data_IF_023262046045
#
_entry.id   IF_023262046045
#
_cell.length_a   1.000
_cell.length_b   1.000
_cell.length_c   1.000
_cell.angle_alpha   90.00
_cell.angle_beta   90.00
_cell.angle_gamma   90.00
#
_symmetry.space_group_name_H-M   'P 1'
#
loop_
_entity.id
_entity.type
_entity.pdbx_description
1 polymer ?
#
# COMPACT_ATOMS: atom_id res chain seq x y z
N UNK A 1 11.59 -39.27 -18.68
CA UNK A 1 12.01 -39.11 -17.01
C UNK A 1 10.83 -37.40 -16.92
N UNK A 2 10.02 -37.66 -16.48
CA UNK A 2 9.05 -36.39 -16.37
C UNK A 2 8.88 -36.22 -14.70
N UNK A 3 9.10 -35.02 -14.74
CA UNK A 3 8.75 -34.23 -13.43
C UNK A 3 9.10 -32.83 -13.43
N UNK A 4 8.03 -31.91 -14.28
CA UNK A 4 7.77 -31.18 -14.54
C UNK A 4 7.02 -30.18 -13.13
N UNK A 5 8.16 -29.94 -12.06
CA UNK A 5 7.72 -29.49 -10.71
C UNK A 5 6.85 -28.21 -11.03
N UNK A 6 6.17 -28.04 -11.07
CA UNK A 6 4.82 -26.22 -10.93
C UNK A 6 4.89 -26.58 -9.26
N UNK A 7 5.70 -25.86 -8.53
CA UNK A 7 5.17 -25.19 -7.59
C UNK A 7 5.64 -23.66 -7.40
N UNK A 8 4.65 -22.64 -8.08
CA UNK A 8 4.32 -21.10 -7.89
C UNK A 8 4.39 -21.09 -6.12
N UNK A 9 5.35 -20.70 -5.45
CA UNK A 9 4.93 -20.33 -3.93
C UNK A 9 4.93 -18.91 -4.53
N UNK A 10 4.00 -18.15 -4.50
CA UNK A 10 3.59 -16.78 -4.15
C UNK A 10 3.37 -16.45 -2.80
N UNK A 11 4.23 -15.93 -2.14
CA UNK A 11 4.19 -15.83 -0.70
C UNK A 11 4.00 -14.53 -1.18
N UNK A 12 2.52 -14.32 -0.79
CA UNK A 12 1.89 -13.10 -0.93
C UNK A 12 1.97 -12.16 0.47
N UNK A 13 2.54 -12.16 1.03
CA UNK A 13 2.75 -11.59 2.51
C UNK A 13 3.73 -10.42 1.86
N UNK A 14 2.81 -9.22 2.83
CA UNK A 14 3.12 -8.47 2.99
C UNK A 14 4.48 -8.01 3.51
N UNK A 15 5.45 -7.25 3.23
CA UNK A 15 7.31 -7.33 4.11
C UNK A 15 7.31 -6.44 4.86
N UNK A 16 5.85 -6.11 5.36
CA UNK A 16 6.00 -5.01 7.03
C UNK A 16 4.73 -5.24 7.57
N UNK A 17 4.95 -5.50 8.79
CA UNK A 17 4.07 -6.28 9.64
C UNK A 17 3.97 -5.03 10.81
N UNK A 18 3.81 -3.55 10.21
CA UNK A 18 3.53 -2.22 10.80
C UNK A 18 4.22 -1.08 10.19
N UNK A 19 3.30 0.38 10.18
CA UNK A 19 4.15 1.15 9.43
C UNK A 19 5.02 1.64 9.67
N UNK A 20 5.98 1.46 8.30
CA UNK A 20 7.60 2.54 8.71
C UNK A 20 7.95 4.06 8.88
N UNK A 21 7.06 4.58 8.05
CA UNK A 21 6.70 6.09 7.94
C UNK A 21 5.89 7.22 8.40
N UNK A 22 5.67 8.23 8.75
CA UNK A 22 4.61 9.42 8.96
C UNK A 22 4.64 10.25 8.05
N UNK A 23 2.96 10.76 7.35
CA UNK A 23 2.89 11.14 6.35
C UNK A 23 1.67 12.05 6.72
N UNK A 24 1.76 12.92 6.07
CA UNK A 24 0.48 14.32 6.42
C UNK A 24 -0.75 13.75 5.91
N UNK A 25 -1.90 13.49 6.22
CA UNK A 25 -3.39 13.39 5.65
C UNK A 25 -3.55 14.10 4.61
N UNK A 26 -3.49 15.89 5.04
CA UNK A 26 -3.37 16.57 4.34
C UNK A 26 -3.17 16.76 2.96
N UNK A 27 -1.90 15.92 2.34
CA UNK A 27 -0.99 15.86 1.75
C UNK A 27 -1.80 14.41 0.37
N UNK A 28 -1.72 13.13 0.66
CA UNK A 28 -2.11 12.38 0.50
C UNK A 28 -4.01 12.31 0.16
N UNK A 29 -4.35 12.99 1.27
CA UNK A 29 -6.25 12.70 0.65
C UNK A 29 -6.59 14.25 0.63
N UNK A 30 -6.15 15.08 -0.14
CA UNK A 30 -5.95 16.74 -0.92
C UNK A 30 -7.41 17.21 0.40
N UNK A 31 -7.02 17.11 1.74
CA UNK A 31 -8.48 17.68 2.96
C UNK A 31 -7.18 19.02 3.37
N UNK A 32 -7.71 19.92 4.56
CA UNK A 32 -7.81 20.42 5.64
C UNK A 32 -7.40 19.83 6.78
N UNK A 33 -6.56 19.16 6.86
CA UNK A 33 -5.72 18.43 8.07
C UNK A 33 -4.88 18.80 8.96
N UNK A 34 -4.39 18.72 10.25
CA UNK A 34 -2.65 18.61 10.75
C UNK A 34 -2.52 17.43 11.31
N UNK A 35 -3.61 16.67 10.79
CA UNK A 35 -3.01 14.88 11.21
C UNK A 35 -1.88 14.79 10.87
N UNK A 36 -0.65 13.88 11.38
CA UNK A 36 0.22 12.98 10.92
C UNK A 36 -0.01 11.82 11.30
N UNK A 37 0.13 11.15 10.76
CA UNK A 37 -0.57 9.71 10.63
C UNK A 37 0.81 8.54 9.99
N UNK A 38 0.83 7.20 10.65
CA UNK A 38 1.56 6.47 10.24
C UNK A 38 0.91 5.83 9.13
N UNK A 39 1.94 5.61 7.81
CA UNK A 39 1.58 4.74 7.13
C UNK A 39 2.83 3.78 6.22
N UNK A 40 2.69 2.82 5.31
CA UNK A 40 3.86 2.41 4.93
C UNK A 40 4.36 2.70 3.41
N UNK A 41 5.86 2.23 3.53
CA UNK A 41 6.59 3.09 2.29
C UNK A 41 6.49 2.60 1.59
N UNK A 42 5.83 1.21 1.02
CA UNK A 42 5.70 0.24 -0.08
C UNK A 42 4.35 -0.30 0.12
N UNK A 43 3.90 -0.49 -1.36
CA UNK A 43 2.95 -0.80 -1.74
C UNK A 43 2.73 -2.60 -1.75
N UNK A 44 1.62 -2.93 -1.35
CA UNK A 44 1.39 -4.75 -1.21
C UNK A 44 1.07 -4.99 -2.52
N UNK A 45 0.83 -6.46 -2.51
CA UNK A 45 0.46 -7.13 -4.23
C UNK A 45 -1.20 -6.51 -4.05
N UNK A 46 -1.93 -6.35 -3.01
CA UNK A 46 -3.59 -6.13 -3.03
C UNK A 46 -3.83 -4.29 -2.95
N UNK A 47 -2.67 -3.57 -3.00
CA UNK A 47 -3.24 -2.48 -2.82
C UNK A 47 -3.08 -1.77 -4.39
N UNK A 48 -3.82 -0.86 -4.99
CA UNK A 48 -4.44 -0.33 -5.91
C UNK A 48 -3.84 0.68 -6.09
N UNK A 49 -3.34 1.36 -7.70
CA UNK A 49 -2.81 2.07 -8.16
C UNK A 49 -3.55 3.31 -7.56
N UNK A 50 -2.54 4.40 -7.31
CA UNK A 50 -2.83 6.04 -6.77
C UNK A 50 -4.16 6.39 -8.06
N UNK A 51 -5.16 7.10 -7.68
CA UNK A 51 -6.15 7.63 -8.80
C UNK A 51 -6.26 9.20 -8.43
N UNK A 52 -5.18 9.75 -9.29
CA UNK A 52 -5.34 11.39 -9.35
C UNK A 52 -6.30 11.82 -9.46
N UNK A 53 -7.93 11.73 -9.42
CA UNK A 53 -8.95 12.04 -9.11
C UNK A 53 -9.20 11.92 -8.11
N UNK A 54 -8.82 10.61 -7.49
CA UNK A 54 -9.79 10.68 -5.47
C UNK A 54 -9.76 11.77 -5.13
N UNK A 55 -10.79 12.64 -4.46
CA UNK A 55 -10.76 13.35 -3.50
C UNK A 55 -12.00 13.03 -2.93
N UNK A 56 -11.13 13.13 -1.18
CA UNK A 56 -12.00 12.93 -0.03
C UNK A 56 -12.75 13.73 0.44
N UNK A 57 -14.00 13.05 0.36
CA UNK A 57 -15.16 14.71 0.44
C UNK A 57 -15.22 15.63 -0.06
N UNK A 58 -15.93 16.41 -0.73
CA UNK A 58 -16.52 17.28 -1.18
C UNK A 58 -16.68 18.90 -0.36
#
# INVERSE_FOLDING_TARGET
MTNSTFANSENTEFPLDAPDIIISASQSFRIDSKMQVPAFSIAGAHVPEVDEAYQFDR
#
